data_IF_252785265867
#
_entry.id   IF_252785265867
#
_cell.length_a   1.000
_cell.length_b   1.000
_cell.length_c   1.000
_cell.angle_alpha   90.00
_cell.angle_beta   90.00
_cell.angle_gamma   90.00
#
_symmetry.space_group_name_H-M   'P 1'
#
loop_
_entity.id
_entity.type
_entity.pdbx_description
1 polymer ?
#
# COMPACT_ATOMS: atom_id res chain seq x y z
N UNK A 1 3.59 -6.94 -16.98
CA UNK A 1 3.20 -6.70 -15.59
C UNK A 1 2.90 -8.73 -15.45
N UNK A 2 3.03 -9.26 -14.04
CA UNK A 2 3.22 -10.47 -13.87
C UNK A 2 1.66 -10.77 -12.48
N UNK A 3 0.99 -12.07 -12.75
CA UNK A 3 0.29 -12.26 -11.36
C UNK A 3 1.29 -11.88 -10.04
N UNK A 4 0.27 -11.81 -9.37
CA UNK A 4 0.57 -11.24 -7.85
C UNK A 4 0.76 -12.91 -7.08
N UNK A 5 2.01 -13.50 -6.90
CA UNK A 5 2.58 -14.22 -6.04
C UNK A 5 3.10 -14.03 -4.77
N UNK A 6 2.76 -12.84 -4.23
CA UNK A 6 2.86 -12.70 -3.12
C UNK A 6 1.43 -13.04 -2.18
N UNK A 7 1.54 -14.38 -1.01
CA UNK A 7 0.72 -14.30 -0.81
C UNK A 7 -0.51 -13.27 0.28
N UNK A 8 0.59 -12.24 1.06
CA UNK A 8 -0.68 -11.38 1.43
C UNK A 8 -1.09 -10.46 0.41
N UNK A 9 -0.56 -10.58 -0.65
CA UNK A 9 -1.02 -9.99 -1.44
C UNK A 9 -2.72 -9.96 -2.84
N UNK A 10 -2.82 -11.48 -2.37
CA UNK A 10 -3.70 -12.04 -3.02
C UNK A 10 -5.07 -12.01 -2.63
N UNK A 11 -6.22 -12.27 -3.72
CA UNK A 11 -7.34 -11.47 -3.49
C UNK A 11 -7.71 -9.85 -3.23
N UNK A 12 -7.11 -9.35 -3.41
CA UNK A 12 -7.21 -7.86 -3.33
C UNK A 12 -7.78 -7.22 -4.55
N UNK A 13 -8.49 -6.36 -4.64
CA UNK A 13 -9.05 -5.59 -5.98
C UNK A 13 -8.41 -5.63 -7.83
N UNK A 14 -7.24 -5.54 -7.36
CA UNK A 14 -6.21 -5.82 -8.50
C UNK A 14 -5.37 -7.14 -8.54
N UNK A 15 -4.92 -8.42 -9.22
CA UNK A 15 -4.06 -9.01 -9.26
C UNK A 15 -3.23 -9.70 -9.74
N UNK A 16 -2.27 -8.26 -10.51
CA UNK A 16 -1.36 -7.96 -11.37
C UNK A 16 -0.09 -7.15 -10.61
N UNK A 17 1.31 -7.16 -10.70
CA UNK A 17 1.80 -6.24 -10.41
C UNK A 17 2.97 -5.81 -11.45
N UNK A 18 4.25 -5.42 -11.09
CA UNK A 18 5.46 -4.79 -11.84
C UNK A 18 6.77 -5.26 -11.13
N UNK A 19 7.54 -5.58 -11.29
CA UNK A 19 9.14 -5.25 -11.39
C UNK A 19 9.90 -4.46 -12.21
N UNK A 20 11.06 -3.93 -11.26
CA UNK A 20 11.07 -3.67 -10.02
C UNK A 20 9.67 -2.92 -9.40
N UNK A 21 9.66 -3.60 -7.93
CA UNK A 21 8.90 -2.50 -7.16
C UNK A 21 9.20 -1.24 -6.45
N UNK A 22 8.45 -0.43 -5.69
CA UNK A 22 8.99 1.05 -5.05
C UNK A 22 9.91 0.80 -4.61
N UNK A 23 10.41 -0.11 -3.58
CA UNK A 23 11.49 -0.45 -2.84
C UNK A 23 12.88 -1.09 -3.87
N UNK A 24 12.69 -1.46 -4.96
CA UNK A 24 13.69 -2.15 -6.06
C UNK A 24 13.63 -3.50 -6.34
N UNK A 25 12.82 -3.94 -5.18
CA UNK A 25 13.60 -5.32 -5.98
C UNK A 25 13.19 -5.93 -7.20
N UNK A 26 13.76 -6.74 -7.36
CA UNK A 26 13.87 -6.95 -9.11
C UNK A 26 12.89 -8.42 -8.86
N UNK A 27 12.17 -9.12 -7.89
CA UNK A 27 11.16 -10.03 -8.27
C UNK A 27 10.53 -10.03 -7.09
N UNK A 28 9.38 -10.69 -6.90
CA UNK A 28 8.36 -10.98 -5.80
C UNK A 28 8.57 -12.13 -4.53
N UNK A 29 9.66 -12.75 -5.90
CA UNK A 29 10.24 -13.91 -4.13
C UNK A 29 11.16 -12.85 -3.29
N UNK A 30 12.15 -11.95 -3.75
CA UNK A 30 12.49 -11.02 -2.64
C UNK A 30 11.76 -10.19 -2.07
N UNK A 31 10.51 -9.41 -2.72
CA UNK A 31 9.82 -8.64 -1.64
C UNK A 31 9.13 -9.65 -0.96
N UNK A 32 8.74 -11.30 -1.29
CA UNK A 32 7.98 -12.24 0.28
C UNK A 32 8.94 -12.27 1.07
N UNK A 33 10.10 -12.16 0.61
CA UNK A 33 11.15 -12.28 2.28
C UNK A 33 11.01 -11.09 3.00
N UNK A 34 11.42 -9.75 2.20
CA UNK A 34 10.88 -8.53 3.02
C UNK A 34 10.06 -8.13 3.93
N UNK A 35 8.75 -8.82 3.08
CA UNK A 35 7.57 -9.01 3.99
C UNK A 35 6.90 -9.23 4.62
N UNK A 36 7.69 -11.07 4.79
CA UNK A 36 7.72 -11.52 6.23
C UNK A 36 7.85 -11.25 6.84
N UNK A 37 8.67 -10.00 7.80
CA UNK A 37 8.16 -9.17 8.81
C UNK A 37 7.12 -8.44 8.95
N UNK A 38 5.98 -8.35 8.51
CA UNK A 38 4.92 -8.01 8.42
C UNK A 38 3.81 -8.73 8.92
N UNK A 39 3.96 -10.21 8.85
CA UNK A 39 2.93 -11.33 9.11
C UNK A 39 2.74 -11.00 10.40
N UNK A 40 2.89 -10.58 11.79
CA UNK A 40 2.60 -10.38 12.60
C UNK A 40 2.06 -8.85 12.78
N UNK A 41 1.94 -8.15 12.38
CA UNK A 41 1.86 -6.96 12.25
C UNK A 41 0.22 -7.04 11.36
N UNK A 42 0.18 -7.72 10.42
CA UNK A 42 -1.28 -7.62 9.22
C UNK A 42 -2.09 -8.72 10.29
N UNK A 43 -1.45 -9.92 10.93
CA UNK A 43 -2.23 -10.57 11.64
C UNK A 43 -2.97 -9.79 13.15
N UNK A 44 -2.45 -9.15 13.58
CA UNK A 44 -2.81 -7.95 14.96
C UNK A 44 -3.78 -6.97 14.38
N UNK A 45 -4.05 -6.71 13.21
CA UNK A 45 -5.31 -6.37 12.60
C UNK A 45 -5.09 -4.56 12.85
N UNK A 46 -4.18 -4.47 13.67
CA UNK A 46 -3.88 -2.78 14.11
C UNK A 46 -4.72 -1.81 13.08
N UNK A 47 -4.40 -1.73 11.50
CA UNK A 47 -5.14 -1.11 10.81
C UNK A 47 -5.82 -1.99 9.67
N UNK A 48 -7.14 -1.51 9.42
CA UNK A 48 -8.15 -2.07 8.24
C UNK A 48 -7.21 -1.96 6.59
N UNK A 49 -5.65 -0.62 6.83
CA UNK A 49 -5.45 -0.57 5.45
C UNK A 49 -3.99 -0.84 5.78
N UNK A 50 -3.39 -1.65 6.77
CA UNK A 50 -2.07 -2.09 6.59
C UNK A 50 -1.50 -3.12 5.68
N UNK A 51 -2.63 -3.75 5.17
CA UNK A 51 -2.59 -5.23 4.34
C UNK A 51 -2.42 -4.15 2.72
N UNK A 52 -3.23 -3.54 2.38
CA UNK A 52 -3.41 -2.39 1.21
C UNK A 52 -2.16 -1.68 0.87
N UNK A 53 -2.02 -1.45 2.05
CA UNK A 53 -0.94 -0.30 1.87
C UNK A 53 0.40 -0.80 1.67
N UNK A 54 1.05 -2.32 2.55
CA UNK A 54 1.97 -2.72 2.28
C UNK A 54 1.84 -3.33 0.84
N UNK A 55 0.91 -3.87 0.54
CA UNK A 55 0.79 -4.61 -1.14
C UNK A 55 0.90 -3.18 -1.97
N UNK A 56 0.43 -2.32 -1.84
CA UNK A 56 0.50 -1.23 -2.78
C UNK A 56 2.08 -0.73 -2.91
N UNK A 57 3.24 -0.83 -1.83
CA UNK A 57 4.15 -0.51 -1.95
C UNK A 57 4.95 -1.71 -2.94
N UNK A 58 4.71 -3.35 -1.96
CA UNK A 58 5.27 -4.39 -2.32
C UNK A 58 5.16 -4.59 -3.65
N UNK A 59 3.92 -5.30 -3.94
CA UNK A 59 3.23 -5.07 -5.60
C UNK A 59 2.36 -4.61 -5.89
N UNK A 60 3.00 -3.13 -6.78
CA UNK A 60 2.16 -2.48 -6.73
C UNK A 60 1.20 -2.84 -7.88
N UNK A 61 0.29 -2.10 -8.05
CA UNK A 61 -0.34 -1.87 -9.65
C UNK A 61 0.07 -0.93 -10.22
N UNK A 62 -0.29 -1.49 -11.89
CA UNK A 62 0.44 -0.74 -12.87
C UNK A 62 -0.72 -0.36 -13.69
N UNK A 63 -1.14 1.06 -13.92
CA UNK A 63 -2.49 1.48 -14.33
C UNK A 63 -2.00 2.33 -15.42
N UNK A 64 -2.50 2.12 -17.05
CA UNK A 64 -2.35 2.97 -18.02
C UNK A 64 -0.86 2.99 -17.89
N UNK A 65 -0.01 2.13 -17.85
CA UNK A 65 1.59 1.97 -17.97
C UNK A 65 1.92 2.93 -16.52
N UNK A 66 1.60 3.59 -15.55
CA UNK A 66 2.32 3.57 -14.77
C UNK A 66 1.91 3.41 -13.02
N UNK A 67 2.87 3.50 -12.43
CA UNK A 67 2.81 2.40 -10.96
C UNK A 67 1.73 3.80 -9.94
N UNK A 68 0.80 3.47 -9.86
CA UNK A 68 -0.07 3.97 -8.38
C UNK A 68 0.83 3.42 -7.48
N UNK A 69 1.20 4.79 -6.82
CA UNK A 69 2.08 4.41 -5.75
C UNK A 69 1.15 4.81 -4.21
N UNK A 70 1.30 4.59 -3.30
CA UNK A 70 0.30 5.10 -2.01
C UNK A 70 0.29 6.03 -1.78
N UNK A 71 -0.27 7.54 -1.84
CA UNK A 71 -0.80 8.66 -1.21
C UNK A 71 0.37 8.74 0.29
N UNK A 72 -0.12 9.91 0.07
CA UNK A 72 0.76 10.33 2.00
C UNK A 72 0.01 9.90 3.17
N UNK A 73 -1.19 10.21 2.52
CA UNK A 73 -2.31 10.55 3.84
C UNK A 73 -2.91 9.01 3.56
N UNK A 74 -2.77 7.69 2.80
CA UNK A 74 -2.86 6.64 2.78
C UNK A 74 -1.88 6.00 3.88
N UNK A 75 -0.76 6.25 3.41
CA UNK A 75 0.31 5.72 4.54
C UNK A 75 0.27 5.83 6.00
N UNK A 76 -0.21 7.23 6.05
CA UNK A 76 -0.32 7.85 7.30
C UNK A 76 -1.04 7.17 8.07
N UNK A 77 -2.51 7.02 8.13
CA UNK A 77 -3.66 6.45 8.33
C UNK A 77 -3.35 4.57 8.85
N UNK A 78 -1.96 3.74 7.17
CA UNK A 78 -1.55 2.71 7.92
C UNK A 78 -0.53 2.52 9.04
N UNK A 79 -0.05 4.12 8.90
CA UNK A 79 1.28 4.27 10.10
C UNK A 79 0.55 4.56 11.64
N UNK A 80 0.19 5.22 11.54
CA UNK A 80 -0.51 5.79 12.53
C UNK A 80 -1.28 4.72 13.95
N UNK A 81 -1.64 3.77 13.05
CA UNK A 81 -2.68 2.58 13.79
C UNK A 81 -1.71 1.54 14.13
N UNK A 82 -0.55 1.34 12.92
CA UNK A 82 0.31 0.06 13.66
C UNK A 82 1.72 0.36 14.41
N UNK A 83 2.13 1.58 13.86
CA UNK A 83 3.47 2.26 14.98
C UNK A 83 3.43 1.88 15.78
N UNK A 84 2.52 2.41 17.23
CA UNK A 84 2.82 2.37 18.15
C UNK A 84 2.98 0.91 19.07
N UNK A 85 1.91 0.02 18.25
CA UNK A 85 2.10 -1.78 18.57
C UNK A 85 3.53 -2.24 18.24
N UNK A 86 4.39 -1.57 16.90
CA UNK A 86 5.74 -2.08 16.62
C UNK A 86 6.80 -1.64 17.58
N UNK A 87 6.15 -0.31 18.05
CA UNK A 87 6.90 0.18 19.07
C UNK A 87 6.72 -0.36 20.14
N UNK A 88 5.94 -0.85 20.95
CA UNK A 88 5.68 -2.10 21.74
C UNK A 88 6.54 -3.39 21.69
N UNK A 89 6.48 -3.71 20.86
CA UNK A 89 7.44 -5.22 20.02
C UNK A 89 8.79 -5.09 20.24
N UNK A 90 9.31 -3.44 20.47
CA UNK A 90 10.47 -3.03 20.22
C UNK A 90 11.01 -2.54 18.89
N UNK A 91 9.91 -2.71 17.63
CA UNK A 91 10.16 -2.23 16.14
C UNK A 91 10.30 -1.32 15.86
N UNK A 92 10.78 -0.22 15.00
CA UNK A 92 10.59 1.07 14.37
C UNK A 92 10.20 0.81 12.85
N UNK A 93 8.81 1.87 13.02
CA UNK A 93 8.78 2.03 11.61
C UNK A 93 9.64 2.24 10.47
N UNK A 94 9.93 1.15 9.50
CA UNK A 94 10.51 1.30 8.18
C UNK A 94 11.22 2.81 7.97
N UNK A 95 12.05 2.96 7.36
CA UNK A 95 13.06 4.49 7.40
C UNK A 95 12.41 4.03 5.58
N UNK A 96 12.29 3.24 4.54
CA UNK A 96 11.84 2.60 3.29
C UNK A 96 10.41 3.11 3.42
N UNK A 97 9.45 3.31 4.39
CA UNK A 97 8.02 3.28 4.17
C UNK A 97 7.68 4.71 5.17
N UNK A 98 8.34 5.53 5.25
CA UNK A 98 8.26 6.74 5.97
C UNK A 98 7.27 7.00 5.02
N UNK A 99 5.94 8.02 5.65
CA UNK A 99 5.42 8.68 4.86
C UNK A 99 5.59 9.80 4.02
N UNK A 100 6.90 10.45 4.54
CA UNK A 100 6.84 11.33 3.67
C UNK A 100 7.74 11.52 1.88
N UNK A 101 8.05 10.21 1.86
CA UNK A 101 8.80 9.54 0.90
C UNK A 101 7.20 9.34 -0.27
N UNK A 102 5.89 9.69 0.34
CA UNK A 102 5.07 9.43 -0.43
C UNK A 102 4.85 10.68 -0.92
N UNK A 103 4.15 11.04 -2.27
CA UNK A 103 3.40 12.81 -2.64
C UNK A 103 1.90 12.29 -2.27
N UNK A 104 1.21 13.32 -2.05
CA UNK A 104 0.08 13.97 -1.67
C UNK A 104 -0.70 13.63 -2.62
N UNK A 105 -2.38 13.85 -2.45
CA UNK A 105 -3.00 13.54 -3.73
C UNK A 105 -3.20 15.26 -4.14
N UNK A 106 -3.31 15.24 -5.44
CA UNK A 106 -3.35 15.91 -6.27
C UNK A 106 -5.06 16.28 -6.47
N UNK A 107 -5.64 17.45 -6.34
CA UNK A 107 -7.40 17.30 -6.30
C UNK A 107 -7.18 18.29 -7.89
N UNK A 108 -6.30 18.75 -8.31
CA UNK A 108 -6.37 18.66 -9.63
C UNK A 108 -7.02 18.00 -10.84
N UNK A 109 -7.27 18.14 -12.06
CA UNK A 109 -8.24 17.42 -13.04
C UNK A 109 -7.59 16.04 -13.99
N UNK A 110 -6.63 15.22 -13.26
CA UNK A 110 -6.25 14.63 -13.96
C UNK A 110 -6.10 12.86 -12.94
N UNK A 111 -6.09 12.09 -13.63
CA UNK A 111 -5.80 10.80 -12.54
C UNK A 111 -5.19 11.00 -11.90
N UNK A 112 -5.36 10.94 -9.89
CA UNK A 112 -4.52 10.94 -9.30
C UNK A 112 -3.26 10.19 -9.45
N UNK A 113 -2.01 10.94 -9.31
CA UNK A 113 -0.88 9.94 -9.38
C UNK A 113 -0.31 8.89 -8.26
N UNK A 114 -1.30 8.87 -7.16
CA UNK A 114 -1.12 8.39 -5.65
C UNK A 114 -2.52 7.27 -5.87
N UNK A 115 -2.15 6.54 -5.08
CA UNK A 115 -3.60 5.47 -4.45
C UNK A 115 -4.35 5.81 -3.51
N UNK A 116 -5.08 6.43 -2.71
CA UNK A 116 -5.34 6.68 -1.67
C UNK A 116 -6.92 5.70 -1.70
N UNK A 117 -7.48 5.19 -0.65
CA UNK A 117 -8.38 4.06 -0.11
C UNK A 117 -9.91 5.27 -0.31
N UNK A 118 -9.85 6.37 -0.39
CA UNK A 118 -11.06 7.32 -0.23
C UNK A 118 -11.56 7.67 -1.69
N UNK A 119 -10.99 7.37 -2.97
CA UNK A 119 -10.98 7.71 -4.09
C UNK A 119 -12.70 6.18 -4.23
N UNK A 120 -13.77 6.30 -3.48
CA UNK A 120 -14.82 6.15 -3.92
C UNK A 120 -16.00 6.88 -3.20
N UNK A 121 -16.02 8.69 -3.60
CA UNK A 121 -17.04 9.07 -3.32
C UNK A 121 -17.47 9.76 -4.99
N UNK A 122 -17.69 9.28 -5.44
CA UNK A 122 -19.09 9.60 -7.10
C UNK A 122 -19.76 8.46 -7.40
N UNK A 123 -20.92 8.31 -7.13
CA UNK A 123 -22.38 9.05 -6.96
C UNK A 123 -22.79 8.71 -5.57
N UNK A 124 -23.45 9.17 -4.63
CA UNK A 124 -24.60 9.13 -4.28
C UNK A 124 -25.27 9.79 -4.44
N UNK A 125 -26.14 10.29 -5.44
CA UNK A 125 -27.05 11.35 -5.50
C UNK A 125 -27.89 10.84 -4.67
N UNK A 126 -28.22 11.86 -4.08
CA UNK A 126 -29.71 11.38 -3.07
C UNK A 126 -30.90 10.94 -4.02
N UNK A 127 -31.74 9.85 -3.17
CA UNK A 127 -32.94 9.56 -2.98
C UNK A 127 -33.34 10.03 -1.64
N UNK A 128 -34.15 11.12 -1.87
CA UNK A 128 -35.32 11.18 -0.98
C UNK A 128 -36.31 10.48 -1.14
#
# INVERSE_FOLDING_TARGET
>A
MNPITIPMCQGLSYNQTIVPNLLGHTSQREAVTKMSFFNSITQSVCSVDIRLFLCRVYAPECVAGQVRHPCRSFCENAKRACEDMMNNIGVSWPHELQCSSFSEESWSLYPSICFNRKQKMSNIILKV
#
